data_IF_219441997523
#
_entry.id   IF_219441997523
#
_cell.length_a   1.000
_cell.length_b   1.000
_cell.length_c   1.000
_cell.angle_alpha   90.00
_cell.angle_beta   90.00
_cell.angle_gamma   90.00
#
_symmetry.space_group_name_H-M   'P 1'
#
loop_
_entity.id
_entity.type
_entity.pdbx_description
1 polymer ?
#
# COMPACT_ATOMS: atom_id res chain seq x y z
N UNK A 1 16.12 29.89 8.69
CA UNK A 1 15.87 28.31 8.59
C UNK A 1 16.96 27.88 9.40
N UNK A 2 16.25 27.08 10.37
CA UNK A 2 16.94 26.30 11.63
C UNK A 2 16.92 25.04 11.74
N UNK A 3 17.15 23.93 12.46
CA UNK A 3 16.89 22.65 12.39
C UNK A 3 15.22 22.40 12.58
N UNK A 4 14.91 23.33 13.43
CA UNK A 4 13.22 23.22 13.74
C UNK A 4 12.22 23.39 12.45
N UNK A 5 12.98 24.38 12.11
CA UNK A 5 11.85 24.89 10.38
C UNK A 5 11.81 24.04 9.35
N UNK A 6 13.06 22.99 9.73
CA UNK A 6 12.54 21.82 8.47
C UNK A 6 12.45 20.44 8.45
N UNK A 7 12.72 20.29 10.33
CA UNK A 7 11.51 19.22 10.57
C UNK A 7 9.81 19.47 10.87
N UNK A 8 9.49 20.51 10.52
CA UNK A 8 8.28 20.89 10.19
C UNK A 8 7.72 20.93 9.02
N UNK A 9 9.00 21.20 8.14
CA UNK A 9 8.71 20.91 6.86
C UNK A 9 8.26 19.02 6.51
N UNK A 10 9.19 18.38 7.04
CA UNK A 10 9.24 16.55 7.10
C UNK A 10 8.28 16.63 7.88
N UNK A 11 7.40 16.84 8.86
CA UNK A 11 5.95 16.28 9.43
C UNK A 11 4.97 16.43 8.58
N UNK A 12 4.96 17.60 7.97
CA UNK A 12 4.14 18.24 7.04
C UNK A 12 4.12 16.85 5.84
N UNK A 13 5.57 16.55 5.27
CA UNK A 13 5.37 15.25 4.03
C UNK A 13 5.18 14.38 5.14
N UNK A 14 5.39 13.94 5.97
CA UNK A 14 4.92 12.65 6.50
C UNK A 14 3.56 12.31 6.79
N UNK A 15 2.92 13.33 7.21
CA UNK A 15 1.39 13.65 7.11
C UNK A 15 0.42 13.24 5.83
N UNK A 16 1.48 13.66 4.74
CA UNK A 16 0.73 13.87 3.21
C UNK A 16 1.11 11.88 2.74
N UNK A 17 2.54 11.21 3.40
CA UNK A 17 2.51 10.39 3.03
C UNK A 17 1.82 9.43 4.02
N UNK A 18 1.67 9.98 5.32
CA UNK A 18 0.39 8.39 5.61
C UNK A 18 -0.94 8.79 5.28
N UNK A 19 -1.65 9.92 4.44
CA UNK A 19 -2.45 10.33 3.98
C UNK A 19 -2.69 9.21 2.41
N UNK A 20 -1.75 9.37 1.95
CA UNK A 20 -1.29 8.78 0.69
C UNK A 20 -1.11 7.37 0.56
N UNK A 21 -0.58 6.67 1.43
CA UNK A 21 -0.16 5.51 2.33
C UNK A 21 -2.01 4.73 2.74
N UNK A 22 -2.87 5.02 3.57
CA UNK A 22 -3.92 4.77 3.78
C UNK A 22 -4.64 4.75 2.57
N UNK A 23 -4.78 6.24 1.45
CA UNK A 23 -5.79 6.06 0.38
C UNK A 23 -5.24 4.49 -0.36
N UNK A 24 -3.39 3.85 -0.34
CA UNK A 24 -3.95 3.48 -1.29
C UNK A 24 -3.93 2.19 -0.54
N UNK A 25 -3.52 1.86 0.89
CA UNK A 25 -4.35 0.17 1.44
C UNK A 25 -5.81 -0.22 1.18
N UNK A 26 -6.93 0.94 0.87
CA UNK A 26 -8.16 1.32 0.91
C UNK A 26 -8.26 0.78 -0.87
N UNK A 27 -7.50 1.29 -1.82
CA UNK A 27 -7.41 1.07 -3.07
C UNK A 27 -6.95 -0.76 -2.99
N UNK A 28 -6.40 -1.11 -2.26
CA UNK A 28 -6.11 -2.50 -2.37
C UNK A 28 -7.24 -3.38 -1.70
N UNK A 29 -7.97 -2.84 -0.77
CA UNK A 29 -8.63 -3.74 -0.01
C UNK A 29 -9.76 -3.92 -1.26
N UNK A 30 -10.41 -2.93 -1.91
CA UNK A 30 -11.34 -2.97 -2.90
C UNK A 30 -10.78 -3.91 -4.52
N UNK A 31 -9.65 -3.68 -4.42
CA UNK A 31 -8.97 -5.00 -5.59
C UNK A 31 -9.23 -6.66 -5.00
N UNK A 32 -8.98 -6.19 -3.45
CA UNK A 32 -9.39 -7.74 -2.87
C UNK A 32 -10.36 -8.31 -3.04
N UNK A 33 -11.37 -7.34 -2.71
CA UNK A 33 -12.96 -7.69 -2.60
C UNK A 33 -13.31 -8.05 -4.08
N UNK A 34 -12.76 -7.43 -5.31
CA UNK A 34 -13.12 -8.00 -6.79
C UNK A 34 -12.16 -8.90 -6.90
N UNK A 35 -11.00 -9.28 -6.51
CA UNK A 35 -10.61 -10.53 -6.76
C UNK A 35 -10.94 -12.05 -5.79
N UNK A 36 -11.75 -11.51 -4.92
CA UNK A 36 -12.07 -12.37 -4.36
C UNK A 36 -13.65 -13.24 -4.82
N UNK A 37 -14.79 -11.93 -5.70
CA UNK A 37 -15.91 -12.59 -6.16
C UNK A 37 -15.48 -13.01 -7.56
N UNK A 38 -14.32 -13.20 -8.19
CA UNK A 38 -14.11 -14.29 -8.93
C UNK A 38 -13.00 -15.36 -8.80
N UNK A 39 -12.76 -15.44 -7.93
CA UNK A 39 -11.82 -16.50 -7.03
C UNK A 39 -10.31 -16.49 -7.81
N UNK A 40 -10.01 -15.19 -7.44
CA UNK A 40 -9.02 -14.95 -7.84
C UNK A 40 -7.42 -14.96 -6.41
N UNK A 41 -6.21 -15.07 -6.30
CA UNK A 41 -5.38 -14.93 -5.46
C UNK A 41 -5.39 -13.59 -5.20
N UNK A 42 -5.02 -12.96 -3.91
CA UNK A 42 -4.71 -11.30 -3.37
C UNK A 42 -3.45 -11.71 -4.00
N UNK A 43 -2.06 -12.62 -3.72
CA UNK A 43 -0.95 -11.64 -4.30
C UNK A 43 -0.78 -11.81 -5.68
N UNK A 44 -0.35 -10.73 -6.04
CA UNK A 44 0.03 -11.23 -7.74
C UNK A 44 1.64 -10.33 -8.24
N UNK A 45 2.47 -11.64 -7.83
CA UNK A 45 4.23 -10.98 -7.84
C UNK A 45 4.42 -10.62 -9.53
N UNK A 46 3.26 -10.35 -10.56
CA UNK A 46 3.63 -9.66 -11.82
C UNK A 46 3.63 -8.37 -11.49
N UNK A 47 2.36 -7.90 -11.07
CA UNK A 47 2.00 -6.71 -10.95
C UNK A 47 2.65 -5.99 -9.85
N UNK A 48 3.04 -6.43 -8.86
CA UNK A 48 3.95 -6.19 -7.54
C UNK A 48 5.30 -5.81 -8.48
N UNK A 49 6.12 -6.70 -9.27
CA UNK A 49 7.08 -6.36 -10.15
C UNK A 49 7.02 -5.00 -11.03
N UNK A 50 5.49 -5.05 -12.01
CA UNK A 50 5.13 -3.83 -13.05
C UNK A 50 5.13 -3.02 -12.00
N UNK A 51 4.70 -2.73 -10.34
CA UNK A 51 4.86 -1.18 -9.90
C UNK A 51 6.25 -0.88 -9.39
N UNK A 52 7.02 -1.80 -8.75
CA UNK A 52 8.44 -1.32 -8.60
C UNK A 52 9.35 -0.92 -9.39
N UNK A 53 9.27 -1.41 -10.81
CA UNK A 53 10.20 -1.11 -12.03
C UNK A 53 9.28 0.47 -12.40
N UNK A 54 8.46 0.57 -12.42
CA UNK A 54 7.81 1.75 -13.22
C UNK A 54 8.07 2.67 -11.58
N UNK A 55 7.57 2.71 -10.70
CA UNK A 55 8.43 3.43 -9.85
C UNK A 55 10.28 4.25 -9.84
N UNK A 56 10.77 2.81 -10.02
CA UNK A 56 12.65 2.95 -10.06
C UNK A 56 12.40 3.81 -11.31
N UNK A 57 11.71 3.91 -12.36
CA UNK A 57 11.61 4.47 -13.84
C UNK A 57 11.26 5.90 -13.59
N UNK A 58 10.30 6.16 -12.44
CA UNK A 58 10.11 7.53 -12.59
C UNK A 58 10.91 8.43 -11.53
N UNK A 59 11.70 7.60 -10.56
CA UNK A 59 13.07 7.94 -9.80
C UNK A 59 13.60 9.30 -10.13
N UNK A 60 13.05 10.56 -10.06
CA UNK A 60 14.11 11.55 -10.18
C UNK A 60 14.59 12.04 -9.11
N UNK A 61 14.74 11.51 -7.91
CA UNK A 61 14.67 12.23 -6.66
C UNK A 61 15.92 11.45 -6.16
N UNK A 62 16.60 11.97 -4.83
CA UNK A 62 18.01 11.41 -4.56
C UNK A 62 18.34 10.18 -3.81
N UNK A 63 16.87 10.12 -3.54
CA UNK A 63 17.02 8.28 -3.11
C UNK A 63 17.56 7.55 -4.46
N UNK A 64 18.16 6.55 -4.03
CA UNK A 64 19.07 5.55 -5.04
C UNK A 64 17.60 4.17 -5.46
N UNK A 65 17.83 3.64 -6.39
CA UNK A 65 16.99 3.04 -7.35
C UNK A 65 16.42 1.68 -6.29
N UNK A 66 17.45 1.30 -5.41
CA UNK A 66 17.12 0.52 -4.54
C UNK A 66 16.74 0.40 -3.30
N UNK A 67 16.83 1.99 -2.75
CA UNK A 67 16.34 2.45 -1.36
C UNK A 67 14.68 2.87 -1.91
N UNK A 68 14.00 3.28 -3.44
CA UNK A 68 12.78 3.15 -3.72
C UNK A 68 12.04 1.86 -4.10
N UNK A 69 13.22 0.78 -4.49
CA UNK A 69 12.63 -0.57 -4.54
C UNK A 69 12.33 -1.30 -3.31
N UNK A 70 13.32 -0.65 -2.09
CA UNK A 70 13.16 -1.82 -0.66
C UNK A 70 11.78 -0.66 -0.04
N UNK A 71 11.49 0.49 0.04
CA UNK A 71 10.18 0.77 0.28
C UNK A 71 8.95 0.58 -0.01
N UNK A 72 8.68 0.28 -1.82
CA UNK A 72 7.69 0.19 -2.42
C UNK A 72 7.53 -1.37 -2.00
N UNK A 73 8.45 -2.16 -2.00
CA UNK A 73 7.69 -3.74 -1.59
C UNK A 73 6.98 -3.42 -0.81
N UNK A 74 7.81 -2.47 0.86
CA UNK A 74 6.99 -2.71 2.01
C UNK A 74 5.77 -1.87 2.09
N UNK A 75 5.59 -0.78 1.13
CA UNK A 75 4.20 -0.46 1.17
C UNK A 75 2.87 -1.46 0.28
N UNK A 76 3.53 -2.13 -0.49
CA UNK A 76 3.18 -3.30 -0.84
C UNK A 76 2.64 -4.10 -0.18
N UNK A 77 3.49 -4.77 0.56
CA UNK A 77 3.61 -5.61 1.72
C UNK A 77 2.28 -5.37 2.80
N UNK A 78 2.63 -4.08 3.20
CA UNK A 78 1.28 -3.68 4.18
C UNK A 78 0.05 -3.32 3.42
N UNK A 79 0.21 -2.97 2.70
CA UNK A 79 -1.63 -3.07 1.58
C UNK A 79 -1.85 -4.27 1.98
N UNK A 80 -1.57 -4.99 1.01
CA UNK A 80 -1.94 -6.71 0.61
C UNK A 80 -2.24 -7.17 2.49
N UNK A 81 -1.61 -7.28 3.84
CA UNK A 81 -2.00 -7.61 5.19
C UNK A 81 -3.08 -6.47 4.96
N UNK A 82 -3.45 -5.03 4.96
CA UNK A 82 -4.37 -4.92 5.24
C UNK A 82 -5.85 -5.30 4.21
N UNK A 83 -5.29 -5.56 2.97
CA UNK A 83 -6.33 -6.40 2.31
C UNK A 83 -7.05 -7.63 2.67
N UNK A 84 -5.92 -8.62 3.02
CA UNK A 84 -6.42 -9.51 3.76
C UNK A 84 -7.00 -9.33 5.02
N UNK A 85 -6.75 -8.96 5.80
CA UNK A 85 -7.26 -8.56 7.55
C UNK A 85 -8.74 -8.26 6.90
N UNK A 86 -9.25 -7.07 6.14
CA UNK A 86 -10.51 -6.68 5.77
C UNK A 86 -11.04 -7.52 5.38
N UNK A 87 -11.02 -8.74 4.59
CA UNK A 87 -11.34 -9.42 3.52
C UNK A 87 -11.80 -10.81 4.82
N UNK A 88 -10.84 -10.92 5.42
CA UNK A 88 -11.15 -12.13 6.53
C UNK A 88 -12.56 -11.60 7.97
N UNK A 89 -12.52 -10.54 7.85
CA UNK A 89 -13.38 -9.97 8.80
C UNK A 89 -14.93 -9.68 8.29
N UNK A 90 -15.27 -9.69 7.04
CA UNK A 90 -15.83 -9.42 6.00
C UNK A 90 -16.25 -10.69 5.49
N UNK A 91 -15.48 -11.66 6.07
CA UNK A 91 -16.28 -13.14 5.77
C UNK A 91 -16.78 -13.62 7.07
N UNK A 92 -16.22 -13.38 8.23
CA UNK A 92 -16.74 -13.68 9.52
C UNK A 92 -18.01 -13.08 9.67
N UNK A 93 -18.43 -11.77 9.37
CA UNK A 93 -19.36 -11.06 9.68
C UNK A 93 -20.65 -11.87 8.35
N UNK A 94 -20.22 -11.99 7.33
CA UNK A 94 -21.36 -12.85 6.50
C UNK A 94 -21.40 -14.28 6.99
N UNK A 95 -20.67 -15.13 7.40
CA UNK A 95 -21.39 -16.53 8.40
C UNK A 95 -22.24 -16.18 9.46
N UNK A 96 -21.55 -15.43 10.29
CA UNK A 96 -22.38 -14.56 11.51
C UNK A 96 -23.75 -14.83 11.09
N UNK A 97 -24.31 -13.78 10.00
CA UNK A 97 -25.65 -13.04 9.84
C UNK A 97 -26.24 -14.41 9.12
N UNK A 98 -25.59 -15.58 8.89
CA UNK A 98 -26.48 -17.00 8.17
C UNK A 98 -26.95 -17.52 9.12
N UNK A 99 -26.32 -17.48 9.93
CA UNK A 99 -26.69 -18.80 11.52
C UNK A 99 -28.55 -17.81 12.06
#
# INVERSE_FOLDING_TARGET
MTIEDWRAEIDAIDDELLRLLNARAALAIRVGESKRSVGLSVRDGEREREVIERVRRANTGPLDDRAVARLFRRIILESRRAETVALEETGTLAEGALR
#
